data_IF_730161394244
#
_entry.id   IF_730161394244
#
_cell.length_a   1.000
_cell.length_b   1.000
_cell.length_c   1.000
_cell.angle_alpha   90.00
_cell.angle_beta   90.00
_cell.angle_gamma   90.00
#
_symmetry.space_group_name_H-M   'P 1'
#
loop_
_entity.id
_entity.type
_entity.pdbx_description
1 polymer ?
#
# COMPACT_ATOMS: atom_id res chain seq x y z
N UNK A 1 0.66 -39.56 19.53
CA UNK A 1 1.98 -39.17 18.92
C UNK A 1 1.85 -38.93 17.19
N UNK A 2 1.41 -39.78 16.42
CA UNK A 2 1.09 -39.26 15.30
C UNK A 2 -0.32 -38.49 15.28
N UNK A 3 -1.26 -38.77 15.77
CA UNK A 3 -2.16 -37.56 15.75
C UNK A 3 -2.14 -35.67 16.06
N UNK A 4 -1.01 -36.32 16.88
CA UNK A 4 -0.79 -34.42 17.80
C UNK A 4 0.34 -34.04 16.23
N UNK A 5 0.77 -35.01 15.99
CA UNK A 5 1.71 -34.74 14.59
C UNK A 5 0.81 -34.10 13.40
N UNK A 6 -0.04 -34.71 13.23
CA UNK A 6 -0.93 -34.30 11.95
C UNK A 6 -2.00 -33.18 11.92
N UNK A 7 -1.98 -33.31 13.51
CA UNK A 7 -3.07 -31.26 13.96
C UNK A 7 -1.83 -30.49 13.77
N UNK A 8 -0.86 -30.71 14.17
CA UNK A 8 0.26 -29.36 13.77
C UNK A 8 0.42 -29.32 12.74
N UNK A 9 1.01 -30.30 11.59
CA UNK A 9 0.89 -30.22 10.47
C UNK A 9 -0.30 -28.98 9.39
N UNK A 10 -1.20 -29.82 10.08
CA UNK A 10 -2.37 -28.40 9.53
C UNK A 10 -2.70 -27.58 9.88
N UNK A 11 -2.48 -27.24 11.12
CA UNK A 11 -2.41 -25.61 11.40
C UNK A 11 -1.53 -24.73 10.98
N UNK A 12 0.02 -25.47 11.12
CA UNK A 12 0.71 -25.17 10.30
C UNK A 12 0.91 -24.62 8.96
N UNK A 13 0.16 -25.71 8.42
CA UNK A 13 0.13 -24.99 7.16
C UNK A 13 -0.84 -24.25 6.55
N UNK A 14 -2.08 -24.09 7.30
CA UNK A 14 -3.03 -23.21 7.63
C UNK A 14 -3.25 -21.94 7.72
N UNK A 15 -1.86 -21.73 8.68
CA UNK A 15 -1.36 -20.79 9.08
C UNK A 15 -0.71 -20.02 7.70
N UNK A 16 0.51 -20.66 7.73
CA UNK A 16 1.78 -20.41 6.43
C UNK A 16 0.40 -20.31 4.84
N UNK A 17 -0.56 -20.82 4.63
CA UNK A 17 -1.23 -20.75 3.47
C UNK A 17 -1.71 -18.87 3.41
N UNK A 18 -3.09 -18.83 5.29
CA UNK A 18 -3.39 -17.66 5.02
C UNK A 18 -2.13 -16.32 5.20
N UNK A 19 -1.56 -16.38 5.94
CA UNK A 19 0.05 -15.13 5.93
C UNK A 19 0.08 -15.06 4.57
N UNK A 20 0.50 -15.99 3.52
CA UNK A 20 0.93 -15.72 1.81
C UNK A 20 -0.50 -15.16 1.16
N UNK A 21 -1.60 -15.58 1.87
CA UNK A 21 -2.56 -14.72 0.91
C UNK A 21 -2.83 -13.56 0.92
N UNK A 22 -2.54 -12.91 2.80
CA UNK A 22 -2.68 -11.77 3.23
C UNK A 22 -1.76 -10.93 2.78
N UNK A 23 -0.30 -11.71 2.75
CA UNK A 23 0.61 -11.20 1.46
C UNK A 23 0.46 -10.54 0.28
N UNK A 24 -0.18 -11.58 0.04
CA UNK A 24 -0.38 -11.51 -1.77
C UNK A 24 -1.42 -10.51 -1.41
N UNK A 25 -2.08 -10.30 -1.56
CA UNK A 25 -4.04 -9.44 -1.19
C UNK A 25 -2.87 -7.88 -1.35
N UNK A 26 -2.02 -7.75 -0.03
CA UNK A 26 -1.69 -6.60 0.35
C UNK A 26 -0.88 -6.03 -0.42
N UNK A 27 0.37 -6.99 -1.65
CA UNK A 27 1.05 -6.34 -2.43
C UNK A 27 0.11 -6.07 -3.48
N UNK A 28 -0.74 -6.95 -3.68
CA UNK A 28 -1.38 -6.68 -5.39
C UNK A 28 -1.89 -5.22 -4.74
N UNK A 29 -3.15 -5.12 -3.99
CA UNK A 29 -3.56 -3.60 -3.61
C UNK A 29 -2.20 -2.70 -3.39
N UNK A 30 -0.73 -2.92 -3.33
CA UNK A 30 0.29 -1.96 -3.40
C UNK A 30 0.24 -1.70 -4.83
N UNK A 31 0.64 -2.70 -5.18
CA UNK A 31 0.67 -2.78 -6.88
C UNK A 31 -0.71 -1.72 -7.63
N UNK A 32 -1.71 -1.45 -7.16
CA UNK A 32 -2.99 -0.86 -7.68
C UNK A 32 -2.39 1.34 -7.95
N UNK A 33 -1.86 0.93 -6.77
CA UNK A 33 -1.83 2.84 -6.52
C UNK A 33 -0.38 3.16 -7.93
N UNK A 34 -0.57 4.44 -8.41
CA UNK A 34 -0.13 5.00 -9.27
C UNK A 34 1.21 4.93 -8.43
N UNK A 35 2.51 5.30 -9.37
CA UNK A 35 3.68 5.90 -9.14
C UNK A 35 3.65 7.77 -9.14
N UNK A 36 4.69 7.99 -8.23
CA UNK A 36 4.67 10.00 -8.50
C UNK A 36 4.37 9.98 -9.94
N UNK A 37 5.63 9.66 -10.30
CA UNK A 37 5.68 9.63 -11.88
C UNK A 37 4.23 9.47 -12.86
N UNK A 38 3.62 8.26 -12.52
CA UNK A 38 2.21 8.24 -12.92
C UNK A 38 0.79 9.14 -12.74
N UNK A 39 0.89 9.58 -11.32
CA UNK A 39 0.27 10.50 -10.72
C UNK A 39 -0.05 11.84 -11.40
N UNK A 40 1.10 11.93 -11.71
CA UNK A 40 1.46 13.67 -12.37
C UNK A 40 1.11 13.19 -13.96
N UNK A 41 1.18 11.98 -14.55
CA UNK A 41 0.87 11.92 -15.92
C UNK A 41 -0.43 12.26 -15.82
N UNK A 42 -1.84 11.06 -15.01
CA UNK A 42 -2.71 11.22 -14.96
C UNK A 42 -3.23 12.73 -14.41
N UNK A 43 -3.21 13.13 -13.71
CA UNK A 43 -3.43 14.70 -12.86
C UNK A 43 -2.56 15.63 -12.66
N UNK A 44 -2.41 15.91 -14.31
CA UNK A 44 -1.15 17.37 -13.99
C UNK A 44 -1.13 18.57 -13.58
N UNK A 45 -2.87 19.16 -13.77
CA UNK A 45 -3.46 19.91 -12.69
C UNK A 45 -3.00 20.00 -11.32
N UNK A 46 -2.94 18.92 -10.69
CA UNK A 46 -3.03 18.54 -9.08
C UNK A 46 -1.34 18.62 -8.59
N UNK A 47 -0.60 18.62 -10.00
CA UNK A 47 1.25 18.43 -9.24
C UNK A 47 1.60 20.02 -10.28
N UNK A 48 1.45 20.98 -9.71
CA UNK A 48 2.09 21.96 -10.05
C UNK A 48 3.31 22.82 -9.01
N UNK A 49 4.28 24.16 -9.57
CA UNK A 49 5.09 23.88 -8.62
C UNK A 49 5.54 23.57 -7.41
N UNK A 50 6.22 22.53 -8.01
CA UNK A 50 6.59 21.13 -6.80
C UNK A 50 5.96 20.99 -5.69
N UNK A 51 4.19 21.19 -5.98
CA UNK A 51 3.14 20.98 -4.69
C UNK A 51 2.15 19.88 -5.52
N UNK A 52 2.90 18.97 -4.44
CA UNK A 52 1.01 17.89 -4.85
C UNK A 52 -0.10 18.61 -3.80
N UNK A 53 -1.48 18.57 -4.70
CA UNK A 53 -2.44 18.34 -4.44
C UNK A 53 -3.18 16.91 -4.53
N UNK A 54 -4.53 16.93 -3.60
CA UNK A 54 -5.16 15.68 -4.02
C UNK A 54 -6.54 15.81 -5.10
N UNK A 55 -6.51 15.16 -6.34
CA UNK A 55 -7.40 15.21 -7.26
C UNK A 55 -8.59 15.25 -6.79
N UNK A 56 -9.19 14.48 -5.46
CA UNK A 56 -10.23 14.50 -5.12
C UNK A 56 -11.29 15.61 -4.43
N UNK A 57 -10.02 16.32 -3.89
CA UNK A 57 -10.44 17.00 -2.91
C UNK A 57 -9.21 18.69 -2.90
N UNK A 58 -8.65 18.66 -3.78
CA UNK A 58 -7.92 19.61 -3.61
C UNK A 58 -7.46 20.16 -2.37
N UNK A 59 -6.74 19.19 -1.99
CA UNK A 59 -6.25 19.75 -0.51
C UNK A 59 -4.45 19.14 -0.56
N UNK A 60 -3.98 20.33 -0.48
CA UNK A 60 -2.33 20.61 -0.17
C UNK A 60 -1.64 19.56 0.64
N UNK A 61 -1.85 19.36 1.97
CA UNK A 61 -1.98 18.57 2.98
C UNK A 61 -1.71 17.13 2.73
N UNK A 62 -0.31 16.40 2.41
CA UNK A 62 0.19 15.00 2.44
C UNK A 62 1.07 13.98 3.36
N UNK A 63 -0.19 13.14 3.87
CA UNK A 63 1.04 12.48 4.80
C UNK A 63 0.82 11.53 3.87
N UNK A 64 2.58 11.33 5.02
CA UNK A 64 3.18 9.76 4.29
C UNK A 64 3.13 8.60 5.49
N UNK A 65 2.71 7.64 4.85
CA UNK A 65 2.33 6.48 5.70
C UNK A 65 3.94 5.14 5.40
N UNK A 66 4.53 5.20 6.09
CA UNK A 66 5.27 3.97 6.01
C UNK A 66 4.32 2.69 6.57
N UNK A 67 4.25 1.77 5.38
CA UNK A 67 3.64 0.72 5.15
C UNK A 67 4.58 -0.53 5.96
N UNK A 68 6.00 -0.45 6.05
CA UNK A 68 6.95 -1.65 6.70
C UNK A 68 8.20 -0.62 6.94
N UNK A 69 8.70 -0.73 7.65
CA UNK A 69 9.56 -0.27 8.74
C UNK A 69 11.37 -0.62 7.70
N UNK A 70 11.12 -1.23 7.14
CA UNK A 70 12.38 -1.94 6.62
C UNK A 70 12.31 -1.47 4.59
N UNK A 71 11.36 -1.47 4.20
CA UNK A 71 11.00 -1.59 3.21
C UNK A 71 11.02 -0.21 2.34
N UNK A 72 11.12 0.56 1.09
CA UNK A 72 10.92 2.04 0.98
C UNK A 72 9.39 2.00 0.53
N UNK A 73 8.25 0.98 1.02
CA UNK A 73 6.88 0.99 0.40
C UNK A 73 6.43 2.54 1.28
N UNK A 74 6.34 3.80 0.85
CA UNK A 74 5.74 4.86 1.74
C UNK A 74 4.43 4.73 0.16
N UNK A 75 3.05 4.98 1.16
CA UNK A 75 2.14 5.69 0.59
C UNK A 75 2.03 7.27 1.07
N UNK A 76 1.31 8.60 -0.09
CA UNK A 76 1.18 9.13 0.33
C UNK A 76 -0.22 9.47 0.25
N UNK A 77 -0.90 10.00 1.43
CA UNK A 77 -2.30 9.92 1.23
C UNK A 77 -2.61 11.74 1.38
N UNK A 78 -3.77 11.90 1.26
CA UNK A 78 -4.24 13.11 1.52
C UNK A 78 -4.84 13.70 3.24
N UNK A 79 -4.00 14.39 3.85
CA UNK A 79 -4.41 14.81 4.63
C UNK A 79 -6.32 14.79 5.10
N UNK A 80 -6.38 15.60 4.23
CA UNK A 80 -7.93 16.27 4.40
C UNK A 80 -9.12 15.06 3.75
N UNK A 81 -8.97 14.23 3.28
CA UNK A 81 -10.15 13.17 3.00
C UNK A 81 -10.04 12.09 2.72
N UNK A 82 -8.41 11.70 3.31
CA UNK A 82 -7.92 10.35 3.47
C UNK A 82 -7.62 9.59 2.10
N UNK A 83 -7.75 10.26 1.42
CA UNK A 83 -7.16 8.93 -0.42
C UNK A 83 -5.55 9.03 -0.36
N UNK A 84 -5.32 7.81 -1.33
CA UNK A 84 -4.27 7.69 -1.33
C UNK A 84 -4.29 8.15 -2.54
N UNK A 85 -2.75 8.72 -2.45
CA UNK A 85 -2.55 9.63 -4.00
C UNK A 85 -1.68 8.91 -4.80
N UNK A 86 -0.25 8.39 -4.34
CA UNK A 86 0.36 7.65 -5.20
C UNK A 86 1.24 6.97 -4.01
N UNK A 87 2.20 5.97 -4.56
CA UNK A 87 3.19 4.66 -4.14
C UNK A 87 4.18 5.71 -4.02
N UNK A 88 5.69 5.45 -3.34
CA UNK A 88 6.87 5.53 -3.50
C UNK A 88 7.24 4.45 -4.23
N UNK A 89 8.40 4.88 -5.06
CA UNK A 89 9.17 3.61 -6.29
C UNK A 89 9.80 3.26 -5.05
N UNK A 90 9.60 1.80 -4.92
CA UNK A 90 10.68 1.31 -4.58
C UNK A 90 11.88 0.81 -5.70
#
# INVERSE_FOLDING_TARGET
MVETMLMLAVVVGGVALFAGLVWWVNWRIYGRFPTFEQYQCLHPDSVKNGGCRCHMCGGQRVFLQHLDGELDRRRHICVTCGTVLYRSRT
#
